data_IF_805512119108
#
_entry.id   IF_805512119108
#
_cell.length_a   1.000
_cell.length_b   1.000
_cell.length_c   1.000
_cell.angle_alpha   90.00
_cell.angle_beta   90.00
_cell.angle_gamma   90.00
#
_symmetry.space_group_name_H-M   'P 1'
#
loop_
_entity.id
_entity.type
_entity.pdbx_description
1 polymer ?
#
# COMPACT_ATOMS: atom_id res chain seq x y z
N UNK A 1 10.44 7.20 -11.79
CA UNK A 1 9.52 7.32 -10.59
C UNK A 1 8.26 8.04 -11.70
N UNK A 2 6.75 6.93 -11.49
CA UNK A 2 5.74 7.98 -12.18
C UNK A 2 5.01 8.62 -11.06
N UNK A 3 4.06 9.67 -11.46
CA UNK A 3 3.05 10.06 -11.39
C UNK A 3 1.78 9.81 -11.92
N UNK A 4 0.93 8.56 -11.05
CA UNK A 4 -0.12 8.34 -11.64
C UNK A 4 -1.33 9.37 -11.13
N UNK A 5 -1.40 10.19 -10.16
CA UNK A 5 -2.37 10.75 -9.75
C UNK A 5 -1.84 12.10 -8.14
N UNK A 6 -2.36 13.25 -9.01
CA UNK A 6 -1.64 14.03 -7.76
C UNK A 6 -3.33 15.02 -7.38
N UNK A 7 -3.65 14.55 -6.10
CA UNK A 7 -4.43 15.88 -5.67
C UNK A 7 -4.04 16.44 -4.58
N UNK A 8 -3.74 17.80 -4.39
CA UNK A 8 -2.85 18.52 -3.47
C UNK A 8 -3.79 19.50 -3.48
N UNK A 9 -4.16 19.95 -2.28
CA UNK A 9 -4.73 21.46 -1.87
C UNK A 9 -3.91 22.74 -1.52
N UNK A 10 -4.44 23.45 -1.19
CA UNK A 10 -3.15 24.92 -0.99
C UNK A 10 -2.84 24.84 0.37
N UNK A 11 -3.39 24.27 0.81
CA UNK A 11 -2.83 24.14 3.03
C UNK A 11 -1.90 22.63 2.86
N UNK A 12 -1.45 22.33 1.48
CA UNK A 12 -0.40 21.14 1.10
C UNK A 12 -1.39 19.60 1.89
N UNK A 13 -2.57 19.62 2.28
CA UNK A 13 -3.41 18.76 2.01
C UNK A 13 -3.50 17.43 0.64
N UNK A 14 -3.99 16.47 0.58
CA UNK A 14 -4.15 15.82 -0.29
C UNK A 14 -3.76 14.61 -0.42
N UNK A 15 -3.27 13.72 -2.01
CA UNK A 15 -3.01 12.47 -1.61
C UNK A 15 -2.06 12.58 -3.35
N UNK A 16 -1.48 11.47 -3.34
CA UNK A 16 -0.46 11.22 -4.40
C UNK A 16 -0.07 9.89 -4.73
N UNK A 17 -0.87 9.36 -5.61
CA UNK A 17 -0.16 8.19 -6.26
C UNK A 17 0.78 7.93 -7.52
N UNK A 18 1.71 7.26 -6.53
CA UNK A 18 3.01 6.57 -6.92
C UNK A 18 3.17 5.36 -7.68
N UNK A 19 3.90 5.66 -8.80
CA UNK A 19 4.45 3.64 -9.61
C UNK A 19 6.27 3.78 -9.43
N UNK A 20 6.85 3.58 -8.71
CA UNK A 20 8.04 3.34 -9.08
C UNK A 20 8.31 1.97 -9.95
N UNK A 21 9.43 2.71 -10.62
CA UNK A 21 9.97 2.11 -12.11
C UNK A 21 11.60 1.70 -11.43
N UNK A 22 12.41 2.03 -10.86
CA UNK A 22 13.63 2.21 -10.35
C UNK A 22 14.04 1.74 -9.14
N UNK A 23 14.85 1.21 -8.76
CA UNK A 23 15.21 0.96 -7.01
C UNK A 23 15.60 2.44 -6.67
N UNK A 24 15.96 3.48 -7.21
CA UNK A 24 16.13 5.04 -6.45
C UNK A 24 14.81 5.50 -6.20
N UNK A 25 13.36 4.95 -7.27
CA UNK A 25 12.37 5.63 -6.87
C UNK A 25 12.03 4.82 -5.26
N UNK A 26 12.53 4.07 -4.50
CA UNK A 26 12.03 3.29 -3.18
C UNK A 26 12.58 4.63 -2.39
N UNK A 27 13.77 5.12 -2.67
CA UNK A 27 14.70 5.77 -2.01
C UNK A 27 14.06 7.22 -1.62
N UNK A 28 13.71 7.71 -2.71
CA UNK A 28 12.72 8.97 -2.77
C UNK A 28 11.76 8.54 -2.34
N UNK A 29 11.20 7.76 -2.50
CA UNK A 29 9.71 7.17 -1.49
C UNK A 29 9.73 7.48 -0.05
N UNK A 30 10.76 6.80 0.10
CA UNK A 30 11.12 6.44 1.72
C UNK A 30 11.30 8.10 2.17
N UNK A 31 11.92 9.58 1.70
CA UNK A 31 11.67 10.88 2.07
C UNK A 31 10.68 11.55 1.54
N UNK A 32 9.67 10.68 0.95
CA UNK A 32 8.30 11.15 1.13
C UNK A 32 7.30 11.20 2.15
N UNK A 33 7.13 10.15 2.75
CA UNK A 33 6.57 9.68 3.40
C UNK A 33 6.61 9.91 5.17
N UNK A 34 6.00 10.54 5.77
CA UNK A 34 6.36 10.95 6.87
C UNK A 34 5.24 10.13 8.06
N UNK A 35 5.50 10.15 9.50
CA UNK A 35 5.00 10.11 10.45
C UNK A 35 3.53 10.12 10.60
N UNK A 36 2.25 9.66 10.72
CA UNK A 36 1.24 10.33 10.91
C UNK A 36 0.66 10.43 8.89
N UNK A 37 1.26 10.06 7.56
CA UNK A 37 0.76 9.91 6.84
C UNK A 37 -0.66 8.37 6.51
N UNK A 38 -1.08 8.59 5.92
CA UNK A 38 -1.75 7.61 5.61
C UNK A 38 -1.34 7.39 3.89
N UNK A 39 -0.86 5.98 4.11
CA UNK A 39 -0.15 5.38 2.63
C UNK A 39 -1.61 3.90 2.47
N UNK A 40 -1.48 3.92 1.11
CA UNK A 40 -2.41 2.62 0.57
C UNK A 40 -1.53 1.58 -0.40
N UNK A 41 -1.27 0.69 -0.02
CA UNK A 41 -0.87 -0.54 -1.21
C UNK A 41 -1.32 -1.69 -1.24
N UNK A 42 -0.73 -2.62 -2.19
CA UNK A 42 -0.94 -3.88 -2.54
C UNK A 42 0.33 -4.65 -1.67
N UNK A 43 -1.00 -5.40 -0.89
CA UNK A 43 0.18 -6.67 -0.34
C UNK A 43 -0.94 -8.21 -0.41
N UNK A 44 0.30 -9.18 -0.31
CA UNK A 44 -0.29 -10.20 -0.16
C UNK A 44 -0.42 -10.94 1.32
N UNK A 45 -1.34 -11.05 2.18
CA UNK A 45 -1.72 -11.72 3.16
C UNK A 45 -1.98 -13.59 2.90
N UNK A 46 -1.32 -13.92 3.86
CA UNK A 46 -2.07 -15.21 3.86
C UNK A 46 -3.32 -15.90 4.44
N UNK A 47 -4.25 -16.11 3.83
CA UNK A 47 -5.71 -16.17 4.41
C UNK A 47 -5.62 -17.55 5.01
N UNK A 48 -6.34 -18.07 6.08
CA UNK A 48 -6.38 -19.63 6.61
C UNK A 48 -7.90 -19.82 6.53
N UNK A 49 -8.33 -20.77 6.00
CA UNK A 49 -9.55 -21.07 6.04
C UNK A 49 -9.64 -22.62 6.47
N UNK A 50 -10.97 -22.18 7.38
CA UNK A 50 -11.21 -23.81 8.32
C UNK A 50 -12.68 -24.03 7.84
N UNK A 51 -12.80 -25.21 7.03
CA UNK A 51 -13.93 -25.72 6.67
C UNK A 51 -15.07 -26.62 7.99
N UNK A 52 -16.49 -26.43 7.43
CA UNK A 52 -16.60 -27.16 8.61
C UNK A 52 -16.56 -28.71 8.62
N UNK A 53 -15.89 -29.30 7.63
CA UNK A 53 -15.39 -30.82 7.77
C UNK A 53 -14.13 -30.46 8.41
N UNK A 54 -13.63 -29.56 8.98
CA UNK A 54 -12.16 -29.64 9.64
C UNK A 54 -10.93 -29.68 8.66
N UNK A 55 -11.22 -29.22 7.31
CA UNK A 55 -10.07 -28.92 6.29
C UNK A 55 -9.85 -27.66 6.16
N UNK A 56 -8.35 -27.83 6.74
CA UNK A 56 -7.83 -26.74 6.81
C UNK A 56 -6.95 -25.90 5.27
N UNK A 57 -7.56 -24.63 4.09
CA UNK A 57 -6.61 -24.37 3.61
C UNK A 57 -6.21 -23.17 3.36
N UNK A 58 -4.97 -22.63 2.68
CA UNK A 58 -3.88 -21.87 2.78
C UNK A 58 -3.85 -21.14 1.34
N UNK A 59 -4.02 -19.74 1.16
CA UNK A 59 -4.04 -18.98 -0.10
C UNK A 59 -3.63 -17.68 0.61
N UNK A 60 -2.65 -16.98 -0.30
CA UNK A 60 -2.33 -16.18 -0.21
C UNK A 60 -3.49 -15.31 -1.37
N UNK A 61 -3.62 -13.99 -0.93
CA UNK A 61 -4.83 -13.19 -0.94
C UNK A 61 -4.65 -11.44 -1.12
N UNK A 62 -4.44 -10.75 -2.37
CA UNK A 62 -3.66 -9.84 -2.25
C UNK A 62 -4.81 -8.88 -1.97
N UNK A 63 -4.80 -7.52 -1.16
CA UNK A 63 -5.19 -6.59 -0.42
C UNK A 63 -4.92 -5.41 -0.79
N UNK A 64 -5.75 -4.47 -0.84
CA UNK A 64 -5.19 -2.94 -0.74
C UNK A 64 -5.09 -2.45 0.92
N UNK A 65 -4.31 -2.41 1.68
CA UNK A 65 -4.45 -2.02 3.41
C UNK A 65 -4.03 -0.85 3.06
N UNK A 66 -4.62 -0.04 3.99
CA UNK A 66 -4.54 1.83 4.55
C UNK A 66 -3.60 1.17 5.90
N UNK A 67 -2.32 2.00 5.32
CA UNK A 67 -1.67 1.95 6.63
C UNK A 67 -1.40 3.54 6.96
N UNK A 68 -1.23 3.20 8.63
CA UNK A 68 -1.43 4.52 9.38
C UNK A 68 0.28 4.78 9.77
N UNK A 69 1.05 5.48 9.27
CA UNK A 69 2.73 5.02 9.66
C UNK A 69 2.48 6.35 10.77
#
# INVERSE_FOLDING_TARGET
>A
MKIIRKNIERDSSGTIVLYPEEPEDIWHSYNLIQEGDLVKASTIRRVQNESSTGITSQRGKLYNIHMYL
#
